data_IF_379005672495
#
_entry.id   IF_379005672495
#
_cell.length_a   1.000
_cell.length_b   1.000
_cell.length_c   1.000
_cell.angle_alpha   90.00
_cell.angle_beta   90.00
_cell.angle_gamma   90.00
#
_symmetry.space_group_name_H-M   'P 1'
#
loop_
_entity.id
_entity.type
_entity.pdbx_description
1 polymer ?
#
# COMPACT_ATOMS: atom_id res chain seq x y z
N UNK A 1 -21.50 9.06 -36.76
CA UNK A 1 -20.77 9.96 -36.26
C UNK A 1 -19.85 8.98 -34.91
N UNK A 2 -18.75 8.76 -35.32
CA UNK A 2 -17.96 8.25 -34.31
C UNK A 2 -17.52 9.45 -32.92
N UNK A 3 -18.42 8.85 -31.81
CA UNK A 3 -18.13 9.65 -30.82
C UNK A 3 -17.33 8.74 -29.63
N UNK A 4 -15.90 9.59 -29.63
CA UNK A 4 -14.63 9.28 -28.39
C UNK A 4 -14.07 7.65 -28.00
N UNK A 5 -12.80 7.55 -28.73
CA UNK A 5 -12.02 6.92 -28.40
C UNK A 5 -11.33 6.94 -26.58
N UNK A 6 -12.31 6.95 -25.63
CA UNK A 6 -12.05 7.30 -24.70
C UNK A 6 -10.32 6.80 -23.89
N UNK A 7 -9.80 7.08 -23.98
CA UNK A 7 -8.43 6.47 -23.75
C UNK A 7 -8.24 5.90 -22.15
N UNK A 8 -8.70 4.63 -22.00
CA UNK A 8 -8.90 4.24 -20.74
C UNK A 8 -8.24 4.22 -19.65
N UNK A 9 -7.90 4.52 -18.73
CA UNK A 9 -6.69 4.37 -17.55
C UNK A 9 -6.48 3.30 -17.03
N UNK A 10 -6.04 2.54 -17.29
CA UNK A 10 -5.71 1.04 -17.32
C UNK A 10 -4.16 0.52 -17.14
N UNK A 11 -3.32 -0.26 -16.33
CA UNK A 11 -2.49 -0.71 -16.36
C UNK A 11 -1.43 0.47 -16.51
N UNK A 12 -0.51 0.65 -17.15
CA UNK A 12 1.17 1.79 -17.11
C UNK A 12 0.61 2.94 -17.37
N UNK A 13 -0.39 3.11 -18.07
CA UNK A 13 -1.31 4.93 -18.40
C UNK A 13 -1.79 5.42 -16.73
N UNK A 14 -2.55 4.19 -16.47
CA UNK A 14 -2.81 4.44 -14.75
C UNK A 14 -1.96 4.43 -13.82
N UNK A 15 -0.59 3.96 -13.74
CA UNK A 15 0.60 4.04 -12.92
C UNK A 15 0.99 5.52 -12.86
N UNK A 16 1.25 6.32 -14.42
CA UNK A 16 1.85 6.92 -14.73
C UNK A 16 0.84 8.36 -13.84
N UNK A 17 -0.37 8.34 -14.64
CA UNK A 17 -1.60 9.33 -14.13
C UNK A 17 -1.24 9.45 -13.02
N UNK A 18 -1.25 8.48 -11.68
CA UNK A 18 -1.12 8.30 -10.12
C UNK A 18 0.18 8.82 -9.78
N UNK A 19 1.55 8.85 -10.61
CA UNK A 19 2.79 8.72 -10.48
C UNK A 19 3.15 10.66 -10.50
N UNK A 20 2.63 10.88 -11.46
CA UNK A 20 2.24 12.58 -11.45
C UNK A 20 1.47 13.29 -10.71
N UNK A 21 0.68 12.63 -10.17
CA UNK A 21 0.11 13.08 -9.23
C UNK A 21 0.49 13.18 -7.87
N UNK A 22 1.33 12.03 -7.44
CA UNK A 22 1.92 11.73 -5.81
C UNK A 22 2.84 12.86 -6.39
N UNK A 23 4.00 12.93 -7.42
CA UNK A 23 5.09 13.90 -7.52
C UNK A 23 4.03 15.64 -7.25
N UNK A 24 3.20 15.74 -7.88
CA UNK A 24 3.06 17.05 -7.87
C UNK A 24 2.29 17.25 -6.56
N UNK A 25 1.75 16.34 -5.41
CA UNK A 25 1.53 16.31 -4.02
C UNK A 25 2.77 16.31 -3.20
N UNK A 26 3.89 15.94 -3.78
CA UNK A 26 4.86 16.05 -3.09
C UNK A 26 5.64 17.54 -3.04
N UNK A 27 5.61 17.83 -4.27
CA UNK A 27 6.03 19.15 -4.47
C UNK A 27 5.48 20.17 -4.19
N UNK A 28 4.33 20.47 -4.22
CA UNK A 28 3.12 21.26 -3.77
C UNK A 28 3.36 21.37 -1.93
N UNK A 29 3.26 19.99 -1.78
CA UNK A 29 3.56 20.34 0.26
C UNK A 29 5.47 20.43 0.87
N UNK A 30 6.06 20.31 -0.65
CA UNK A 30 7.24 20.93 -0.48
C UNK A 30 7.50 22.22 -0.55
N UNK A 31 7.16 22.82 -1.86
CA UNK A 31 7.30 24.10 -2.18
C UNK A 31 6.05 25.50 -1.51
N UNK A 32 5.13 24.99 -0.78
CA UNK A 32 4.21 25.75 0.56
C UNK A 32 4.98 26.31 1.28
N UNK A 33 6.07 25.62 1.90
CA UNK A 33 6.65 25.57 3.55
C UNK A 33 7.76 26.74 2.94
N UNK A 34 8.41 27.70 4.10
CA UNK A 34 8.71 29.04 4.14
C UNK A 34 10.32 28.28 3.76
N UNK A 35 10.84 27.20 4.03
CA UNK A 35 11.90 26.61 4.00
C UNK A 35 11.70 25.15 3.70
N UNK A 36 13.50 24.91 3.30
CA UNK A 36 13.58 23.52 2.73
C UNK A 36 13.60 22.53 3.72
N UNK A 37 13.80 22.80 4.97
CA UNK A 37 13.58 21.71 6.14
C UNK A 37 12.48 21.53 6.34
N UNK A 38 11.65 22.71 6.60
CA UNK A 38 9.95 22.15 6.55
C UNK A 38 8.87 21.96 5.41
N UNK A 39 9.74 22.10 4.47
CA UNK A 39 9.23 21.62 3.16
C UNK A 39 9.41 20.28 3.06
N UNK A 40 10.55 19.46 3.48
CA UNK A 40 10.91 18.20 3.40
C UNK A 40 10.31 17.47 4.40
N UNK A 41 9.88 17.96 5.73
CA UNK A 41 8.86 17.50 6.52
C UNK A 41 7.31 17.15 6.17
N UNK A 42 7.30 18.60 5.13
CA UNK A 42 5.85 18.00 4.84
C UNK A 42 5.44 17.27 3.71
N UNK A 43 6.68 17.34 2.79
CA UNK A 43 6.82 16.44 1.74
C UNK A 43 6.47 15.01 2.41
N UNK A 44 7.32 14.82 3.54
CA UNK A 44 7.45 12.92 4.35
C UNK A 44 6.30 13.13 4.42
N UNK A 45 5.51 13.78 5.60
CA UNK A 45 4.39 13.85 6.10
C UNK A 45 2.90 13.56 4.60
N UNK A 46 3.33 14.38 3.48
CA UNK A 46 2.23 13.57 2.50
C UNK A 46 2.36 12.77 1.78
N UNK A 47 3.86 12.03 1.56
CA UNK A 47 4.37 10.78 0.82
C UNK A 47 4.07 9.63 1.55
N UNK A 48 3.92 10.04 2.93
CA UNK A 48 3.53 8.78 4.06
C UNK A 48 1.93 8.56 4.10
N UNK A 49 1.15 9.40 4.07
CA UNK A 49 -0.39 9.50 4.00
C UNK A 49 -0.31 8.63 2.52
N UNK A 50 -0.44 9.30 1.22
CA UNK A 50 -0.69 8.92 -0.13
C UNK A 50 0.01 7.53 0.00
N UNK A 51 1.37 6.98 0.58
CA UNK A 51 1.01 5.84 0.61
C UNK A 51 0.43 4.54 1.09
N UNK A 52 0.05 4.92 2.27
CA UNK A 52 -1.11 4.23 3.60
C UNK A 52 -2.20 4.32 2.57
N UNK A 53 -2.45 5.12 1.83
CA UNK A 53 -3.93 5.17 1.35
C UNK A 53 -3.66 3.95 0.25
N UNK A 54 -2.91 4.36 -0.52
CA UNK A 54 -2.64 3.38 -1.63
C UNK A 54 -2.27 1.89 -1.00
N UNK A 55 -1.33 1.20 -0.24
CA UNK A 55 -1.45 0.38 0.41
C UNK A 55 -2.36 -0.24 0.75
N UNK A 56 -3.33 0.49 1.47
CA UNK A 56 -5.18 -0.25 2.23
C UNK A 56 -5.25 -0.46 1.14
N UNK A 57 -5.49 0.16 -0.50
CA UNK A 57 -6.08 -0.50 -1.31
C UNK A 57 -5.93 -1.01 -1.97
N UNK A 58 -4.41 -1.59 -2.00
CA UNK A 58 -3.55 -2.92 -2.46
C UNK A 58 -4.26 -3.85 -1.65
N UNK A 59 -4.27 -3.55 -0.27
CA UNK A 59 -4.20 -4.91 0.86
C UNK A 59 -6.01 -5.45 1.23
N UNK A 60 -7.07 -4.35 0.84
CA UNK A 60 -8.10 -4.51 0.89
C UNK A 60 -9.07 -5.33 -0.40
N UNK A 61 -8.08 -5.09 -1.76
CA UNK A 61 -8.97 -5.38 -2.82
C UNK A 61 -9.45 -6.34 -3.06
N UNK A 62 -8.68 -7.62 -2.71
CA UNK A 62 -9.27 -8.82 -3.18
C UNK A 62 -10.68 -9.25 -1.90
N UNK A 63 -10.28 -8.25 -0.87
CA UNK A 63 -11.41 -8.54 0.31
C UNK A 63 -12.76 -8.07 0.00
N UNK A 64 -12.82 -6.62 -0.65
CA UNK A 64 -14.11 -6.23 -1.26
C UNK A 64 -14.07 -6.84 -2.14
N UNK A 65 -13.63 -7.20 -3.07
CA UNK A 65 -14.11 -7.84 -4.30
C UNK A 65 -14.49 -9.03 -4.34
N UNK A 66 -14.58 -9.73 -3.23
CA UNK A 66 -15.51 -11.19 -2.62
C UNK A 66 -16.42 -11.00 -1.54
N UNK A 67 -16.30 -9.89 -0.71
CA UNK A 67 -17.49 -9.32 0.11
C UNK A 67 -18.39 -8.60 -0.67
N UNK A 68 -18.36 -7.51 -1.65
CA UNK A 68 -19.22 -6.79 -2.20
C UNK A 68 -18.65 -6.59 -3.70
N UNK A 69 -19.01 -7.17 -4.14
CA UNK A 69 -18.94 -7.66 -5.77
C UNK A 69 -19.61 -6.64 -6.42
N UNK A 70 -18.71 -5.72 -7.16
CA UNK A 70 -19.54 -4.99 -8.02
C UNK A 70 -18.31 -4.27 -9.34
N UNK A 71 -18.54 -3.29 -10.58
CA UNK A 71 -17.82 -2.68 -11.07
C UNK A 71 -16.68 -2.11 -10.31
N UNK A 72 -16.80 -1.54 -9.54
CA UNK A 72 -15.71 -0.42 -8.96
C UNK A 72 -15.01 -2.04 -8.18
N UNK A 73 -15.19 -2.47 -7.83
CA UNK A 73 -14.31 -3.80 -6.63
C UNK A 73 -13.98 -4.38 -7.52
N UNK A 74 -14.01 -5.14 -8.61
CA UNK A 74 -13.90 -5.86 -10.02
C UNK A 74 -12.53 -5.06 -10.51
N UNK A 75 -12.86 -3.61 -10.77
CA UNK A 75 -11.48 -3.00 -11.56
C UNK A 75 -10.61 -2.70 -10.73
N UNK A 76 -10.64 -2.44 -9.38
CA UNK A 76 -9.52 -2.06 -8.50
C UNK A 76 -8.84 -3.60 -8.30
N UNK A 77 -9.65 -5.04 -7.76
CA UNK A 77 -8.80 -6.13 -7.95
C UNK A 77 -7.92 -6.73 -9.75
N UNK A 78 -8.73 -6.01 -10.68
CA UNK A 78 -7.69 -5.72 -11.70
C UNK A 78 -6.50 -5.27 -12.03
N UNK A 79 -6.88 -4.07 -11.27
CA UNK A 79 -5.61 -2.86 -11.09
C UNK A 79 -4.86 -3.00 -9.94
N UNK A 80 -5.12 -3.74 -8.73
CA UNK A 80 -4.13 -4.26 -7.67
C UNK A 80 -2.73 -4.08 -8.07
N UNK A 81 -2.25 -4.41 -8.75
CA UNK A 81 -0.84 -5.14 -9.42
C UNK A 81 -0.31 -2.94 -9.36
N UNK A 82 -0.85 -2.29 -10.20
CA UNK A 82 -0.47 -0.91 -10.86
C UNK A 82 -0.84 -0.22 -9.07
N UNK A 83 -1.76 -0.47 -8.65
CA UNK A 83 -1.96 0.29 -7.08
C UNK A 83 -0.62 -0.16 -6.14
N UNK A 84 -0.63 -1.29 -6.11
CA UNK A 84 0.52 -1.59 -5.55
C UNK A 84 2.23 -0.80 -5.37
N UNK A 85 2.20 -0.99 -7.31
CA UNK A 85 3.40 -0.36 -7.71
C UNK A 85 3.79 0.97 -7.45
N UNK A 86 2.39 1.73 -7.36
CA UNK A 86 2.23 3.14 -7.24
C UNK A 86 2.44 3.22 -5.64
N UNK A 87 2.01 2.33 -4.67
CA UNK A 87 2.10 2.70 -3.29
C UNK A 87 4.09 2.30 -3.12
N UNK A 88 4.15 1.88 -3.82
CA UNK A 88 5.92 1.74 -3.86
C UNK A 88 7.19 2.48 -4.28
N UNK A 89 6.17 3.24 -5.75
CA UNK A 89 6.24 4.64 -5.92
C UNK A 89 6.52 5.69 -5.45
N UNK A 90 4.64 6.15 -4.36
CA UNK A 90 4.95 6.79 -3.27
C UNK A 90 6.09 6.95 -1.97
N UNK A 91 6.42 5.43 -1.75
CA UNK A 91 6.98 5.08 -0.69
C UNK A 91 8.62 5.03 -1.29
N UNK A 92 8.92 5.31 -2.41
CA UNK A 92 10.31 5.76 -2.93
C UNK A 92 10.25 7.46 -2.58
N UNK A 93 9.67 8.21 -3.10
CA UNK A 93 8.96 9.50 -2.36
C UNK A 93 9.27 9.75 -1.20
N UNK A 94 8.55 8.94 -0.39
CA UNK A 94 8.81 9.22 0.87
C UNK A 94 10.40 8.85 1.30
N UNK A 95 10.78 7.70 0.74
CA UNK A 95 12.35 7.93 1.24
C UNK A 95 13.07 9.25 0.83
N UNK A 96 13.29 9.58 -0.73
CA UNK A 96 13.64 10.62 -1.03
C UNK A 96 13.69 11.70 -0.20
N UNK A 97 12.41 12.05 0.39
CA UNK A 97 12.15 13.15 0.98
C UNK A 97 12.52 12.80 2.81
N UNK A 98 12.51 11.63 3.12
CA UNK A 98 13.51 11.55 4.55
C UNK A 98 14.89 11.75 4.25
N UNK A 99 15.37 10.95 3.10
CA UNK A 99 17.31 11.55 2.77
C UNK A 99 17.30 13.06 2.59
N UNK A 100 16.38 13.47 2.06
CA UNK A 100 17.02 14.77 1.86
C UNK A 100 16.71 15.81 3.11
N UNK A 101 15.53 15.31 4.24
CA UNK A 101 15.48 15.76 5.32
C UNK A 101 16.74 15.53 7.09
N UNK A 102 17.26 14.51 6.55
CA UNK A 102 18.33 14.33 6.73
C UNK A 102 19.75 14.76 6.43
N UNK A 103 20.06 14.99 5.06
CA UNK A 103 20.70 16.04 4.55
C UNK A 103 20.93 17.10 5.00
N UNK A 104 19.56 18.14 4.95
CA UNK A 104 19.56 19.18 5.83
C UNK A 104 19.02 19.55 6.85
N UNK A 105 19.12 18.17 7.76
CA UNK A 105 19.10 18.58 9.27
C UNK A 105 20.38 17.75 9.70
N UNK A 106 21.40 17.75 9.50
CA UNK A 106 22.62 17.16 10.25
C UNK A 106 22.51 16.41 11.58
N UNK A 107 21.37 16.93 12.32
CA UNK A 107 21.04 15.79 13.53
C UNK A 107 20.43 14.90 13.60
N UNK A 108 19.40 15.26 12.53
CA UNK A 108 18.53 14.18 12.22
C UNK A 108 19.05 12.60 12.32
N UNK A 109 20.19 12.11 11.57
CA UNK A 109 20.27 10.89 11.56
C UNK A 109 21.37 10.54 12.84
N UNK A 110 22.19 11.18 13.73
CA UNK A 110 22.43 10.95 14.65
C UNK A 110 21.72 10.77 16.04
N UNK A 111 20.23 11.38 15.89
CA UNK A 111 19.53 11.09 16.71
C UNK A 111 18.57 9.62 17.07
N UNK A 112 19.21 8.76 15.37
CA UNK A 112 18.16 7.79 15.42
C UNK A 112 19.23 6.37 15.68
N UNK A 113 18.69 5.57 16.90
CA UNK A 113 19.24 4.37 17.04
C UNK A 113 18.97 3.31 15.50
N UNK A 114 19.70 2.00 15.95
CA UNK A 114 19.84 1.23 14.72
C UNK A 114 18.28 0.57 14.81
N UNK A 115 18.12 0.16 16.29
CA UNK A 115 16.50 0.08 16.84
C UNK A 115 15.60 0.96 16.18
N UNK A 116 15.59 2.06 16.35
CA UNK A 116 14.46 3.00 16.09
C UNK A 116 13.59 3.01 14.98
N UNK A 117 14.83 2.63 13.66
CA UNK A 117 15.11 2.75 12.28
C UNK A 117 14.59 1.21 11.94
N UNK A 118 14.70 0.05 12.65
CA UNK A 118 14.88 -1.11 12.12
C UNK A 118 13.23 -1.90 11.74
N UNK A 119 11.83 -0.98 12.36
CA UNK A 119 10.67 -1.30 11.39
C UNK A 119 10.56 -0.72 10.29
N UNK A 120 11.58 0.59 10.09
CA UNK A 120 10.86 1.18 8.52
C UNK A 120 12.58 0.86 7.59
N UNK A 121 13.33 -0.18 8.17
CA UNK A 121 13.87 -1.02 7.04
C UNK A 121 13.50 -1.87 6.81
N UNK A 122 12.79 -2.64 7.74
CA UNK A 122 12.52 -3.84 7.52
C UNK A 122 10.79 -3.34 5.99
N UNK A 123 10.23 -2.60 6.57
CA UNK A 123 9.03 -2.25 5.72
C UNK A 123 9.55 -1.68 4.19
N UNK A 124 10.61 -1.10 3.71
CA UNK A 124 11.82 -1.04 2.60
C UNK A 124 11.91 -1.98 2.23
N UNK A 125 12.33 -3.11 3.20
CA UNK A 125 13.01 -4.05 1.94
C UNK A 125 11.60 -5.11 1.37
N UNK A 126 10.47 -4.63 2.50
CA UNK A 126 9.60 -5.90 1.82
C UNK A 126 8.58 -4.76 1.10
N UNK A 127 8.67 -3.70 0.58
CA UNK A 127 8.14 -2.90 -0.43
C UNK A 127 9.38 -2.99 -1.56
N UNK A 128 10.60 -3.32 -1.57
CA UNK A 128 11.18 -3.31 -2.75
C UNK A 128 11.14 -4.57 -3.45
N UNK A 129 11.32 -6.05 -2.20
CA UNK A 129 10.85 -7.46 -2.83
C UNK A 129 9.52 -7.61 -4.15
N UNK A 130 8.76 -6.70 -2.98
CA UNK A 130 6.95 -6.66 -3.72
C UNK A 130 6.83 -6.46 -5.03
N UNK A 131 8.40 -5.06 -4.98
CA UNK A 131 7.57 -4.35 -6.22
C UNK A 131 9.15 -5.21 -7.44
N UNK A 132 10.11 -5.67 -6.87
CA UNK A 132 10.57 -6.33 -7.81
C UNK A 132 9.73 -7.67 -8.51
N UNK A 133 8.93 -8.43 -7.46
CA UNK A 133 8.32 -9.70 -8.09
C UNK A 133 6.93 -9.29 -8.50
N UNK A 134 6.49 -8.15 -8.79
CA UNK A 134 5.63 -7.47 -9.34
C UNK A 134 6.00 -7.64 -10.86
N UNK A 135 7.34 -7.93 -11.49
CA UNK A 135 7.72 -8.19 -12.35
C UNK A 135 6.93 -9.07 -13.34
N UNK A 136 6.41 -9.21 -14.45
CA UNK A 136 6.17 -10.70 -15.32
C UNK A 136 6.79 -11.74 -15.00
N UNK A 137 8.22 -11.34 -15.51
CA UNK A 137 9.33 -12.40 -15.87
C UNK A 137 9.58 -13.04 -14.56
N UNK A 138 9.88 -12.25 -13.15
CA UNK A 138 10.69 -12.43 -11.93
C UNK A 138 9.53 -13.52 -11.64
N UNK A 139 8.17 -13.18 -12.05
CA UNK A 139 6.90 -13.54 -10.83
C UNK A 139 6.90 -15.50 -11.54
N UNK A 140 6.68 -15.22 -13.10
CA UNK A 140 6.61 -16.60 -13.12
C UNK A 140 8.36 -17.80 -13.04
N UNK A 141 9.21 -17.01 -13.24
CA UNK A 141 10.42 -17.70 -12.22
C UNK A 141 10.78 -18.07 -11.37
N UNK A 142 9.99 -17.44 -10.27
CA UNK A 142 9.13 -17.95 -8.59
C UNK A 142 8.07 -18.93 -8.49
N UNK A 143 7.73 -19.47 -9.69
CA UNK A 143 6.55 -20.08 -9.73
C UNK A 143 5.35 -19.47 -8.52
N UNK A 144 4.22 -20.06 -8.97
CA UNK A 144 2.75 -19.39 -8.13
C UNK A 144 3.08 -19.23 -6.87
N UNK A 145 3.06 -20.36 -6.15
CA UNK A 145 3.26 -20.79 -4.57
C UNK A 145 3.97 -19.99 -3.83
N UNK A 146 5.62 -19.76 -4.42
CA UNK A 146 6.18 -19.11 -3.90
C UNK A 146 6.39 -17.64 -3.66
N UNK A 147 5.46 -17.13 -5.01
CA UNK A 147 4.99 -15.63 -5.30
C UNK A 147 4.21 -15.28 -4.29
N UNK A 148 3.06 -15.98 -4.41
CA UNK A 148 2.27 -15.89 -3.31
C UNK A 148 2.56 -15.93 -1.61
N UNK A 149 3.39 -16.65 -1.71
CA UNK A 149 3.87 -16.67 0.06
C UNK A 149 4.58 -15.06 0.21
N UNK A 150 5.48 -14.70 -0.46
CA UNK A 150 5.97 -13.48 -0.41
C UNK A 150 5.33 -12.51 -0.61
N UNK A 151 4.37 -12.52 -1.52
CA UNK A 151 3.60 -11.07 -1.41
C UNK A 151 2.80 -10.73 -0.35
N UNK A 152 1.91 -12.45 0.22
CA UNK A 152 0.89 -12.53 1.78
C UNK A 152 2.02 -12.29 2.95
N UNK A 153 2.92 -12.98 2.96
CA UNK A 153 3.93 -12.16 4.15
C UNK A 153 4.15 -10.71 4.22
N UNK A 154 5.12 -10.15 2.90
CA UNK A 154 5.56 -9.19 2.68
C UNK A 154 4.29 -8.04 2.86
N UNK A 155 2.89 -7.82 2.18
CA UNK A 155 1.81 -7.64 2.73
C UNK A 155 1.31 -7.20 4.39
N UNK A 156 1.59 -8.59 4.74
CA UNK A 156 1.52 -8.43 6.65
C UNK A 156 2.61 -7.98 7.12
N UNK A 157 3.74 -7.95 6.83
CA UNK A 157 4.80 -7.17 7.44
C UNK A 157 4.83 -5.58 7.02
N UNK A 158 4.17 -4.82 5.63
CA UNK A 158 4.07 -4.02 5.93
C UNK A 158 2.86 -3.45 6.38
N UNK A 159 1.71 -3.78 6.79
CA UNK A 159 0.74 -3.87 7.13
C UNK A 159 1.12 -3.38 9.15
N UNK A 160 2.02 -4.49 9.61
CA UNK A 160 2.60 -4.21 10.88
C UNK A 160 3.61 -2.93 11.05
N UNK A 161 4.37 -2.71 10.03
CA UNK A 161 5.26 -1.44 10.19
C UNK A 161 3.97 -0.22 10.17
N UNK A 162 3.28 -0.11 9.19
CA UNK A 162 2.21 1.36 9.49
C UNK A 162 1.48 1.15 10.68
N UNK A 163 1.06 -0.24 11.42
CA UNK A 163 0.23 0.29 12.43
C UNK A 163 0.89 0.09 13.45
N UNK A 164 2.12 -0.40 13.77
CA UNK A 164 3.36 0.47 14.80
C UNK A 164 3.88 1.50 14.68
N UNK A 165 3.23 2.19 13.63
CA UNK A 165 4.18 3.71 13.01
C UNK A 165 2.73 4.53 13.57
N UNK A 166 1.49 3.87 13.26
CA UNK A 166 0.46 4.89 13.76
C UNK A 166 0.38 5.32 14.90
N UNK A 167 0.18 3.55 15.47
CA UNK A 167 0.04 3.49 16.81
C UNK A 167 0.25 4.18 18.05
N UNK A 168 1.83 4.06 17.90
CA UNK A 168 2.72 4.30 18.33
C UNK A 168 2.56 5.97 18.54
N UNK A 169 2.28 6.65 18.09
CA UNK A 169 1.98 8.29 17.82
C UNK A 169 1.07 8.73 18.28
N UNK A 170 -0.43 7.83 18.47
CA UNK A 170 -1.51 7.98 19.21
C UNK A 170 -1.50 9.08 20.33
N UNK A 171 -0.55 8.29 21.49
CA UNK A 171 -0.49 9.23 22.72
C UNK A 171 -0.01 10.72 22.65
N UNK A 172 0.88 10.77 21.41
CA UNK A 172 1.19 12.17 21.46
C UNK A 172 0.54 13.10 20.42
N UNK A 173 -0.46 12.43 19.65
CA UNK A 173 -1.53 13.45 19.26
C UNK A 173 -2.10 11.88 18.87
N UNK A 174 -3.44 12.46 18.93
CA UNK A 174 -4.82 11.46 18.75
C UNK A 174 -5.45 11.56 17.58
N UNK A 175 -5.15 12.40 16.33
CA UNK A 175 -5.40 12.30 15.05
C UNK A 175 -4.63 10.99 14.41
N UNK A 176 -3.95 10.27 14.65
CA UNK A 176 -3.52 9.28 14.92
C UNK A 176 -4.18 7.63 15.20
N UNK A 177 -4.75 8.12 15.93
CA UNK A 177 -5.95 7.07 16.05
C UNK A 177 -6.81 6.80 14.58
N UNK A 178 -6.86 7.88 13.86
CA UNK A 178 -7.75 7.32 12.20
C UNK A 178 -6.99 6.78 11.23
N UNK A 179 -5.57 6.84 11.22
CA UNK A 179 -5.26 5.82 10.30
C UNK A 179 -4.97 4.20 11.03
N UNK A 180 -4.93 4.35 12.27
CA UNK A 180 -4.34 3.03 13.10
C UNK A 180 -6.25 2.72 12.63
N UNK A 181 -7.48 3.09 13.13
CA UNK A 181 -8.39 2.56 13.13
C UNK A 181 -8.68 1.99 12.17
N UNK A 182 -8.69 2.95 10.17
CA UNK A 182 -8.75 2.49 9.20
C UNK A 182 -7.88 0.90 9.09
N UNK A 183 -6.72 1.15 9.40
CA UNK A 183 -5.96 -0.06 9.41
C UNK A 183 -6.33 -2.01 9.84
N UNK A 184 -6.83 -1.18 11.37
CA UNK A 184 -7.64 -2.10 12.07
C UNK A 184 -8.82 -2.97 11.25
N UNK A 185 -9.16 -1.89 11.02
CA UNK A 185 -10.89 -1.97 9.88
C UNK A 185 -10.44 -3.15 9.15
N UNK A 186 -8.85 -2.74 8.13
CA UNK A 186 -9.03 -3.05 6.34
C UNK A 186 -8.19 -4.80 7.04
N UNK A 187 -7.67 -4.91 7.93
CA UNK A 187 -7.32 -6.41 8.65
C UNK A 187 -8.19 -7.23 9.08
N UNK A 188 -9.30 -6.34 9.82
CA UNK A 188 -10.98 -7.31 9.99
C UNK A 188 -11.44 -7.73 8.87
N UNK A 189 -11.57 -6.60 8.26
CA UNK A 189 -12.06 -7.02 6.70
C UNK A 189 -11.46 -8.20 5.81
N UNK A 190 -10.39 -8.21 5.61
CA UNK A 190 -9.63 -9.27 5.54
C UNK A 190 -9.68 -10.72 5.60
N UNK A 191 -9.77 -10.82 7.29
CA UNK A 191 -10.07 -11.51 8.14
C UNK A 191 -11.23 -12.35 7.63
N UNK A 192 -12.63 -11.76 7.88
CA UNK A 192 -13.90 -11.92 7.38
C UNK A 192 -13.55 -12.88 5.67
N UNK A 193 -13.75 -11.58 4.94
CA UNK A 193 -13.37 -12.37 3.56
C UNK A 193 -13.00 -13.05 3.41
N UNK A 194 -11.54 -13.60 4.03
CA UNK A 194 -11.17 -15.13 4.16
C UNK A 194 -11.56 -16.00 4.52
N UNK A 195 -12.60 -15.97 5.83
CA UNK A 195 -13.25 -17.41 6.68
C UNK A 195 -14.90 -17.06 5.08
N UNK A 196 -15.34 -16.03 4.91
CA UNK A 196 -16.34 -15.89 3.78
C UNK A 196 -15.66 -16.99 2.50
N UNK A 197 -14.95 -16.53 2.24
CA UNK A 197 -14.47 -17.58 0.69
C UNK A 197 -14.07 -19.14 1.62
N UNK A 198 -13.38 -19.37 2.59
CA UNK A 198 -13.20 -20.99 3.51
C UNK A 198 -14.60 -21.53 3.41
N UNK A 199 -16.16 -20.88 3.96
CA UNK A 199 -17.51 -21.34 4.13
C UNK A 199 -18.11 -21.85 2.36
N UNK A 200 -17.62 -20.86 1.64
CA UNK A 200 -18.45 -20.88 0.72
C UNK A 200 -18.04 -22.08 -0.48
N UNK A 201 -16.09 -22.05 -0.05
CA UNK A 201 -15.46 -23.54 -0.97
C UNK A 201 -16.04 -25.37 0.40
N UNK A 202 -16.51 -24.80 1.32
CA UNK A 202 -16.86 -26.15 2.21
C UNK A 202 -17.74 -26.69 1.43
N UNK A 203 -18.64 -25.35 1.15
CA UNK A 203 -20.18 -25.64 0.59
C UNK A 203 -20.14 -26.31 -0.54
N UNK A 204 -19.10 -25.97 -1.88
CA UNK A 204 -19.49 -26.71 -2.61
C UNK A 204 -18.86 -27.97 -2.92
N UNK A 205 -18.06 -28.05 -1.91
CA UNK A 205 -17.44 -29.47 -1.92
C UNK A 205 -17.91 -30.70 -1.38
N UNK A 206 -19.45 -30.06 -0.70
CA UNK A 206 -20.49 -31.26 -0.41
C UNK A 206 -21.35 -31.82 -1.64
N UNK A 207 -21.23 -32.86 -1.96
CA UNK A 207 -21.86 -33.34 -2.78
C UNK A 207 -23.66 -32.84 -2.25
N UNK A 208 -24.56 -32.84 -3.30
CA UNK A 208 -26.03 -33.11 -2.83
C UNK A 208 -26.42 -34.02 -2.17
N UNK A 209 -27.33 -33.89 -1.35
CA UNK A 209 -27.90 -35.04 -0.41
C UNK A 209 -29.04 -35.41 -1.05
N UNK A 210 -28.28 -37.07 -1.95
CA UNK A 210 -29.77 -37.51 -2.55
C UNK A 210 -30.92 -37.65 -1.31
N UNK A 211 -32.08 -36.93 -1.71
CA UNK A 211 -33.40 -37.31 -1.40
C UNK A 211 -33.71 -38.82 -2.19
N UNK A 212 -33.75 -39.98 -1.16
CA UNK A 212 -34.05 -41.18 -1.61
C UNK A 212 -35.85 -41.13 -1.32
#
# INVERSE_FOLDING_TARGET
>A
MAVSNTSSLHGWRLFVAIAVVLIAFALAAFTLQPDVVEGSRAAIRVTARTSFLLFLVAFTASSFASLLPGPFTRFLLRERRIVGLSFAFSHLLHAVAITAFGILNPAFWPARSALANLPGTIGYVAILALAITSHRGIARRMGPTAWRRLHVTGMWIIAAVFTYSYFKRVPGNFWYAVPSALLFTAVVVRAIAKRAQSLRRDAHARPPLRSS
#
